data_IF_203855753694
#
_entry.id   IF_203855753694
#
_cell.length_a   1.000
_cell.length_b   1.000
_cell.length_c   1.000
_cell.angle_alpha   90.00
_cell.angle_beta   90.00
_cell.angle_gamma   90.00
#
_symmetry.space_group_name_H-M   'P 1'
#
loop_
_entity.id
_entity.type
_entity.pdbx_description
1 polymer ?
#
# COMPACT_ATOMS: atom_id res chain seq x y z
N UNK A 1 -15.30 24.75 -0.98
CA UNK A 1 -14.48 23.34 -1.50
C UNK A 1 -14.47 22.75 -3.12
N UNK A 2 -13.16 22.84 -3.83
CA UNK A 2 -13.69 22.39 -5.07
C UNK A 2 -14.38 21.07 -5.24
N UNK A 3 -15.38 20.53 -5.81
CA UNK A 3 -16.54 19.05 -5.47
C UNK A 3 -15.24 18.17 -6.07
N UNK A 4 -14.44 18.73 -6.68
CA UNK A 4 -13.86 17.87 -7.96
C UNK A 4 -12.43 17.12 -7.05
N UNK A 5 -11.66 17.40 -6.21
CA UNK A 5 -10.58 17.21 -5.74
C UNK A 5 -10.97 15.88 -4.61
N UNK A 6 -10.43 14.63 -5.38
CA UNK A 6 -10.00 13.56 -4.66
C UNK A 6 -8.87 13.48 -3.32
N UNK A 7 -9.21 13.69 -2.27
CA UNK A 7 -8.72 13.32 -0.90
C UNK A 7 -8.44 12.33 -0.55
N UNK A 8 -7.37 12.07 -0.10
CA UNK A 8 -6.60 10.32 0.67
C UNK A 8 -5.59 10.76 1.89
N UNK A 9 -6.16 10.06 2.88
CA UNK A 9 -4.62 10.15 3.83
C UNK A 9 -3.89 8.80 4.23
N UNK A 10 -2.93 9.08 4.90
CA UNK A 10 -2.69 7.84 4.93
C UNK A 10 -1.85 7.74 6.56
N UNK A 11 -1.75 6.75 7.09
CA UNK A 11 -1.84 6.56 8.50
C UNK A 11 -0.95 5.55 8.89
N UNK A 12 0.05 5.63 9.87
CA UNK A 12 0.96 4.86 10.16
C UNK A 12 0.51 4.47 11.42
N UNK A 13 0.50 2.71 11.93
CA UNK A 13 0.11 1.97 12.91
C UNK A 13 0.83 3.04 14.48
N UNK A 14 0.03 3.37 15.39
CA UNK A 14 0.42 3.82 16.64
C UNK A 14 1.79 3.00 17.27
N UNK A 15 2.71 3.52 18.17
CA UNK A 15 3.52 2.57 18.78
C UNK A 15 3.02 2.54 19.82
N UNK A 16 2.42 2.99 20.73
CA UNK A 16 1.54 3.32 21.88
C UNK A 16 0.61 3.42 22.11
N UNK A 17 -0.53 3.71 23.34
CA UNK A 17 -1.54 3.98 23.91
C UNK A 17 -2.03 5.38 23.29
N UNK A 18 -1.28 6.44 23.68
CA UNK A 18 -1.25 8.18 23.26
C UNK A 18 -1.51 7.86 21.84
N UNK A 19 -0.54 7.39 20.77
CA UNK A 19 -0.50 7.02 19.60
C UNK A 19 -1.86 6.48 19.01
N UNK A 20 -2.60 5.89 19.70
CA UNK A 20 -3.48 5.23 19.24
C UNK A 20 -4.75 6.23 19.55
N UNK A 21 -4.66 7.16 20.62
CA UNK A 21 -6.01 8.15 21.06
C UNK A 21 -5.76 9.11 19.46
N UNK A 22 -4.55 9.39 19.13
CA UNK A 22 -4.07 10.70 18.23
C UNK A 22 -4.44 10.16 17.39
N UNK A 23 -4.47 8.84 16.74
CA UNK A 23 -4.70 8.65 15.10
C UNK A 23 -5.97 8.70 15.23
N UNK A 24 -7.05 7.97 16.32
CA UNK A 24 -8.28 8.18 16.17
C UNK A 24 -9.07 9.53 15.95
N UNK A 25 -8.73 10.33 16.79
CA UNK A 25 -8.85 11.82 16.74
C UNK A 25 -8.21 12.71 15.26
N UNK A 26 -7.14 12.12 15.08
CA UNK A 26 -6.85 12.92 13.84
C UNK A 26 -7.98 12.21 12.48
N UNK A 27 -8.29 10.62 12.53
CA UNK A 27 -9.08 9.90 11.55
C UNK A 27 -10.76 11.03 11.57
N UNK A 28 -11.08 10.86 13.06
CA UNK A 28 -12.36 11.49 12.76
C UNK A 28 -12.29 13.27 12.79
N UNK A 29 -11.51 13.90 12.39
CA UNK A 29 -11.23 15.02 12.38
C UNK A 29 -10.99 15.34 10.71
N UNK A 30 -10.62 14.12 10.10
CA UNK A 30 -10.00 14.15 8.58
C UNK A 30 -11.42 14.03 7.85
N UNK A 31 -11.86 12.71 8.27
CA UNK A 31 -13.25 12.73 7.59
C UNK A 31 -14.47 13.75 7.42
N UNK A 32 -13.89 14.67 8.07
CA UNK A 32 -15.16 16.30 7.38
C UNK A 32 -14.53 16.35 5.79
N UNK A 33 -13.23 16.28 5.75
CA UNK A 33 -13.29 16.47 4.06
C UNK A 33 -13.49 15.01 3.10
N UNK A 34 -14.30 14.10 3.73
CA UNK A 34 -14.64 13.37 2.73
C UNK A 34 -13.96 12.64 1.83
N UNK A 35 -12.62 11.88 2.72
CA UNK A 35 -11.79 11.35 2.22
C UNK A 35 -12.31 9.95 1.25
N UNK A 36 -12.16 9.92 0.25
CA UNK A 36 -12.12 8.86 -0.70
C UNK A 36 -11.63 7.40 -0.46
N UNK A 37 -10.38 7.39 -0.04
CA UNK A 37 -10.17 6.69 1.27
C UNK A 37 -9.26 6.89 2.15
N UNK A 38 -8.70 6.19 3.19
CA UNK A 38 -7.59 6.34 3.51
C UNK A 38 -6.56 4.94 3.78
N UNK A 39 -5.35 5.33 3.93
CA UNK A 39 -4.87 4.42 3.81
C UNK A 39 -3.56 3.88 5.26
N UNK A 40 -3.22 2.72 5.18
CA UNK A 40 -2.55 2.60 6.44
C UNK A 40 -0.90 1.23 6.10
N UNK A 41 0.04 1.96 6.35
CA UNK A 41 1.27 1.34 6.25
C UNK A 41 1.60 0.13 6.42
N UNK A 42 2.55 -0.57 6.38
CA UNK A 42 2.31 -1.78 6.50
C UNK A 42 4.03 -2.16 7.25
N UNK A 43 4.17 -2.52 8.35
CA UNK A 43 5.69 -2.49 8.84
C UNK A 43 6.39 -3.45 7.96
N UNK A 44 8.17 -3.77 8.65
CA UNK A 44 8.82 -3.75 7.71
C UNK A 44 8.87 -5.58 8.66
N UNK A 45 7.99 -5.84 9.98
CA UNK A 45 8.52 -6.24 10.60
C UNK A 45 6.87 -7.20 11.52
N UNK A 46 7.27 -8.55 11.57
CA UNK A 46 5.85 -9.70 12.26
C UNK A 46 5.47 -8.53 12.97
N UNK A 47 5.35 -8.21 14.03
CA UNK A 47 4.73 -7.65 15.24
C UNK A 47 4.66 -6.06 14.70
N UNK A 48 4.73 -5.19 14.05
CA UNK A 48 4.60 -4.30 13.12
C UNK A 48 2.96 -4.55 11.57
N UNK A 49 3.64 -5.77 11.44
CA UNK A 49 2.53 -6.28 10.30
C UNK A 49 1.27 -6.81 11.40
N UNK A 50 1.26 -7.46 12.24
CA UNK A 50 -0.45 -7.49 13.43
C UNK A 50 -0.68 -6.17 13.54
N UNK A 51 0.49 -4.89 14.07
CA UNK A 51 -0.74 -3.80 13.89
C UNK A 51 -1.17 -2.78 13.26
N UNK A 52 -0.52 -3.07 12.09
CA UNK A 52 -1.05 -2.58 10.66
C UNK A 52 -2.10 -2.84 10.56
N UNK A 53 -2.60 -5.05 10.17
CA UNK A 53 -3.53 -5.30 9.80
C UNK A 53 -4.99 -5.34 11.13
N UNK A 54 -4.37 -5.16 12.40
CA UNK A 54 -5.42 -5.04 12.98
C UNK A 54 -5.91 -3.60 12.93
N UNK A 55 -5.11 -2.47 12.60
CA UNK A 55 -5.67 -0.85 12.52
C UNK A 55 -6.48 -0.57 11.25
N UNK A 56 -5.93 -1.68 10.08
CA UNK A 56 -6.82 -1.40 8.66
C UNK A 56 -8.64 -2.08 9.41
N UNK A 57 -8.70 -3.73 9.95
CA UNK A 57 -9.55 -4.01 10.58
C UNK A 57 -10.33 -2.90 11.39
N UNK A 58 -9.89 -2.38 12.10
CA UNK A 58 -10.51 -1.72 12.94
C UNK A 58 -10.89 -0.08 12.10
N UNK A 59 -10.49 0.56 11.45
CA UNK A 59 -10.52 1.34 11.08
C UNK A 59 -11.91 0.80 10.07
N UNK A 60 -11.79 -0.14 9.25
CA UNK A 60 -12.97 -0.20 8.40
C UNK A 60 -14.24 -0.84 8.93
N UNK A 61 -14.01 -1.53 10.67
CA UNK A 61 -15.24 -1.31 11.52
C UNK A 61 -16.06 -0.21 12.26
N UNK A 62 -15.21 0.88 12.12
CA UNK A 62 -15.45 2.45 12.92
C UNK A 62 -15.52 3.10 12.43
N UNK A 63 -15.12 3.31 10.77
CA UNK A 63 -15.30 4.32 9.94
C UNK A 63 -16.11 4.61 8.69
N UNK A 64 -16.79 5.62 8.67
CA UNK A 64 -17.58 5.06 7.22
C UNK A 64 -16.60 5.15 6.54
N UNK A 65 -15.44 5.82 6.03
CA UNK A 65 -14.26 6.37 5.43
C UNK A 65 -13.84 4.74 4.62
N UNK A 66 -13.47 4.53 3.30
CA UNK A 66 -13.10 3.05 2.70
C UNK A 66 -11.20 3.19 3.40
N UNK A 67 -11.40 2.16 3.93
CA UNK A 67 -9.69 1.61 3.94
C UNK A 67 -9.10 0.79 3.02
N UNK A 68 -7.65 1.59 2.72
CA UNK A 68 -6.63 0.23 1.75
C UNK A 68 -5.60 0.03 2.95
N UNK A 69 -5.25 -1.19 3.09
CA UNK A 69 -4.06 -1.54 3.36
C UNK A 69 -3.14 -1.99 2.62
N UNK A 70 -2.44 -1.08 3.25
CA UNK A 70 -0.79 -1.65 2.62
C UNK A 70 -0.21 -3.14 2.69
N UNK A 71 0.52 -3.85 1.16
CA UNK A 71 0.90 -4.53 1.51
C UNK A 71 2.06 -5.18 0.58
N UNK A 72 3.15 -5.81 1.76
CA UNK A 72 4.75 -6.16 1.04
C UNK A 72 4.66 -7.29 0.59
N UNK A 73 5.59 -7.57 -0.46
CA UNK A 73 6.47 -8.86 -0.84
C UNK A 73 7.35 -9.04 -0.02
N UNK A 74 8.27 -7.91 0.31
CA UNK A 74 9.50 -8.61 1.09
C UNK A 74 8.70 -9.72 2.54
N UNK A 75 9.88 -10.47 2.06
CA UNK A 75 9.97 -11.59 3.58
C UNK A 75 9.03 -12.14 3.09
N UNK A 76 7.86 -12.15 2.47
CA UNK A 76 6.91 -13.05 3.07
C UNK A 76 6.10 -14.19 1.87
N UNK A 77 6.10 -15.56 2.10
CA UNK A 77 5.65 -16.09 1.23
C UNK A 77 4.22 -15.95 0.68
N UNK A 78 3.99 -16.80 -0.73
CA UNK A 78 2.91 -16.12 -1.19
C UNK A 78 1.45 -16.44 -0.42
N UNK A 79 1.87 -17.47 0.36
CA UNK A 79 0.25 -18.04 1.59
C UNK A 79 0.26 -16.59 2.59
N UNK A 80 1.18 -16.32 2.63
CA UNK A 80 1.23 -15.53 3.83
C UNK A 80 0.30 -14.26 3.32
N UNK A 81 0.67 -13.57 2.47
CA UNK A 81 0.09 -12.59 2.10
C UNK A 81 -1.15 -12.82 1.20
N UNK A 82 -1.71 -13.81 0.65
CA UNK A 82 -2.89 -14.53 0.31
C UNK A 82 -4.18 -14.58 1.51
N UNK A 83 -3.44 -15.23 2.28
CA UNK A 83 -4.33 -14.95 3.77
C UNK A 83 -4.77 -13.84 4.49
N UNK A 84 -3.98 -13.30 4.66
CA UNK A 84 -3.68 -11.55 4.50
C UNK A 84 -4.92 -11.02 4.00
N UNK A 85 -4.69 -10.94 2.40
CA UNK A 85 -5.87 -10.54 1.36
C UNK A 85 -7.05 -10.82 1.51
N UNK A 86 -7.19 -12.21 1.64
CA UNK A 86 -8.28 -12.94 2.00
C UNK A 86 -9.23 -12.47 3.25
N UNK A 87 -8.66 -12.22 4.18
CA UNK A 87 -9.07 -12.09 5.51
C UNK A 87 -9.55 -10.85 5.66
N UNK A 88 -8.56 -9.63 4.96
CA UNK A 88 -9.58 -8.26 4.37
C UNK A 88 -10.72 -8.41 3.78
N UNK A 89 -10.49 -9.22 2.51
CA UNK A 89 -11.69 -9.23 1.95
C UNK A 89 -12.87 -9.71 2.15
N UNK A 90 -13.12 -10.81 2.92
CA UNK A 90 -13.77 -11.39 4.31
C UNK A 90 -14.58 -10.25 5.18
N UNK A 91 -13.85 -9.24 5.58
CA UNK A 91 -13.94 -8.42 6.60
C UNK A 91 -14.87 -6.79 5.15
N UNK A 92 -14.77 -7.06 4.64
CA UNK A 92 -15.28 -6.05 3.28
C UNK A 92 -14.00 -4.70 3.25
N UNK A 93 -12.96 -5.59 3.15
CA UNK A 93 -11.63 -4.32 2.91
C UNK A 93 -10.87 -5.58 1.10
N UNK A 94 -11.77 -3.82 0.49
CA UNK A 94 -11.24 -4.86 -0.96
C UNK A 94 -10.09 -3.88 -1.96
N UNK A 95 -9.35 -2.36 -1.17
CA UNK A 95 -8.65 -1.48 -1.37
C UNK A 95 -7.36 -2.53 -0.65
N UNK A 96 -5.82 -2.44 -1.77
CA UNK A 96 -4.92 -2.45 -1.42
C UNK A 96 -3.94 -1.85 -1.73
N UNK A 97 -3.05 -1.21 -1.36
CA UNK A 97 -1.51 -0.60 -1.80
C UNK A 97 -0.30 -1.36 -1.92
N UNK A 98 -0.02 -2.69 -3.25
CA UNK A 98 0.85 -3.27 -3.10
C UNK A 98 2.15 -2.68 -3.48
N UNK A 99 3.04 -3.08 -3.02
CA UNK A 99 4.06 -2.65 -2.46
C UNK A 99 5.22 -3.85 -2.43
N UNK A 100 6.32 -3.44 -3.66
CA UNK A 100 7.84 -4.42 -3.17
C UNK A 100 7.97 -4.78 -1.09
N UNK A 101 7.79 -3.63 -0.85
CA UNK A 101 8.06 -3.22 0.21
C UNK A 101 10.43 -3.60 0.63
N UNK A 102 10.58 -2.49 1.27
CA UNK A 102 11.99 -1.94 1.74
C UNK A 102 12.72 -3.45 2.23
N UNK A 103 14.28 -3.63 2.15
CA UNK A 103 15.09 -4.31 2.90
C UNK A 103 15.11 -3.68 3.90
N UNK A 104 15.61 -4.82 4.81
CA UNK A 104 16.05 -4.45 6.52
C UNK A 104 16.82 -3.50 6.90
N UNK A 105 17.90 -4.33 5.61
CA UNK A 105 19.65 -3.66 5.84
C UNK A 105 19.80 -2.76 4.68
N UNK A 106 20.09 -1.33 4.72
CA UNK A 106 20.69 -0.35 4.04
C UNK A 106 21.40 -0.91 3.31
N UNK A 107 22.36 -2.06 2.78
CA UNK A 107 23.58 -2.32 1.87
C UNK A 107 22.93 -3.66 1.49
N UNK A 108 21.68 -4.45 1.20
CA UNK A 108 21.60 -5.26 0.90
C UNK A 108 20.47 -5.18 -0.38
N UNK A 109 20.72 -6.19 -1.56
CA UNK A 109 20.15 -6.03 -2.56
C UNK A 109 18.52 -6.90 -1.99
N UNK A 110 17.27 -6.50 -2.69
CA UNK A 110 16.42 -7.13 -2.62
C UNK A 110 16.71 -8.29 -3.14
N UNK A 111 15.83 -9.22 -2.25
CA UNK A 111 16.34 -10.93 -2.84
C UNK A 111 14.51 -11.33 -2.33
N UNK A 112 13.65 -11.81 -3.24
CA UNK A 112 12.56 -12.25 -3.02
C UNK A 112 12.47 -13.38 -2.16
N UNK A 113 11.77 -13.40 -1.01
CA UNK A 113 11.18 -14.96 -0.19
C UNK A 113 10.86 -16.08 -1.61
N UNK A 114 11.54 -17.12 -0.93
CA UNK A 114 12.17 -18.23 -1.24
C UNK A 114 10.81 -18.98 -2.10
N UNK A 115 9.50 -18.60 -2.08
CA UNK A 115 7.96 -18.72 -1.80
C UNK A 115 7.17 -17.79 -2.25
N UNK A 116 8.07 -16.45 -1.99
CA UNK A 116 7.17 -15.35 -2.22
C UNK A 116 6.63 -14.52 -3.60
N UNK A 117 6.24 -13.28 -3.39
CA UNK A 117 6.36 -12.85 -5.23
C UNK A 117 7.59 -12.13 -4.78
N UNK A 118 7.53 -12.81 -6.58
CA UNK A 118 9.13 -11.65 -7.21
C UNK A 118 9.05 -10.27 -6.87
N UNK A 119 8.08 -9.76 -7.15
CA UNK A 119 7.69 -8.32 -7.27
C UNK A 119 6.52 -7.69 -7.03
N UNK A 120 6.46 -6.18 -6.93
CA UNK A 120 5.11 -5.69 -6.97
C UNK A 120 4.21 -6.48 -8.22
N UNK A 121 4.63 -6.28 -9.37
CA UNK A 121 4.04 -6.52 -10.36
C UNK A 121 3.70 -8.16 -10.38
N UNK A 122 3.99 -8.82 -10.15
CA UNK A 122 3.96 -10.61 -9.45
C UNK A 122 2.99 -10.78 -8.26
N UNK A 123 2.90 -9.94 -7.20
CA UNK A 123 1.78 -9.72 -6.66
C UNK A 123 0.59 -8.95 -6.86
N UNK A 124 0.51 -8.51 -7.71
CA UNK A 124 -0.79 -7.57 -7.96
C UNK A 124 -1.41 -8.37 -9.08
N UNK A 125 -0.43 -9.52 -10.24
CA UNK A 125 -1.28 -10.28 -10.81
C UNK A 125 -1.85 -11.77 -9.77
N UNK A 126 -1.16 -11.99 -8.61
CA UNK A 126 -1.66 -12.81 -7.56
C UNK A 126 -2.88 -12.55 -6.92
N UNK A 127 -2.95 -11.17 -6.01
CA UNK A 127 -3.93 -10.78 -5.70
C UNK A 127 -5.42 -10.80 -6.41
N UNK A 128 -5.38 -10.38 -7.99
CA UNK A 128 -6.25 -10.01 -9.06
C UNK A 128 -7.02 -11.70 -9.15
N UNK A 129 -6.06 -12.23 -9.67
CA UNK A 129 -6.69 -13.66 -9.42
C UNK A 129 -7.31 -14.63 -7.42
N UNK A 130 -6.77 -13.96 -6.89
CA UNK A 130 -7.38 -14.45 -5.43
C UNK A 130 -8.65 -14.01 -5.51
N UNK A 131 -9.11 -12.62 -5.71
CA UNK A 131 -10.55 -11.71 -5.61
C UNK A 131 -10.38 -10.34 -5.77
N UNK A 132 -11.59 -9.69 -6.03
CA UNK A 132 -11.84 -8.77 -6.44
C UNK A 132 -11.19 -7.75 -5.68
N UNK A 133 -10.45 -7.29 -6.30
CA UNK A 133 -9.71 -6.23 -5.38
C UNK A 133 -9.05 -5.07 -6.08
N UNK A 134 -9.02 -3.87 -5.55
CA UNK A 134 -8.53 -2.51 -5.84
C UNK A 134 -7.29 -2.38 -5.60
N UNK A 135 -6.59 -2.48 -6.60
CA UNK A 135 -4.93 -2.21 -6.25
C UNK A 135 -4.67 -1.34 -6.51
N UNK A 136 -4.07 -0.46 -6.11
CA UNK A 136 -2.96 0.76 -6.63
C UNK A 136 -1.64 0.09 -6.26
N UNK A 137 -0.32 0.90 -7.03
CA UNK A 137 0.95 0.66 -7.26
C UNK A 137 1.74 1.78 -7.01
N UNK A 138 3.16 1.84 -6.19
CA UNK A 138 3.61 2.74 -5.82
C UNK A 138 4.26 3.40 -7.54
N UNK A 139 4.27 4.60 -8.42
CA UNK A 139 5.11 4.94 -9.36
C UNK A 139 6.27 5.96 -9.24
N UNK A 140 7.16 6.45 -9.76
CA UNK A 140 8.40 7.23 -9.00
C UNK A 140 8.54 8.22 -10.30
N UNK A 141 8.22 9.93 -10.46
CA UNK A 141 8.22 10.55 -11.35
C UNK A 141 9.61 10.78 -11.23
N UNK A 142 10.37 10.84 -10.35
CA UNK A 142 11.87 11.37 -10.34
C UNK A 142 12.91 10.02 -10.10
N UNK A 143 12.04 8.74 -10.70
CA UNK A 143 13.26 7.74 -10.85
C UNK A 143 12.80 6.75 -9.27
N UNK A 144 12.73 5.40 -9.25
CA UNK A 144 12.77 4.56 -8.23
C UNK A 144 14.23 4.52 -7.89
N UNK A 145 14.93 4.75 -6.58
CA UNK A 145 16.44 4.49 -6.73
C UNK A 145 16.93 3.41 -7.03
N UNK A 146 16.41 2.12 -6.58
CA UNK A 146 17.19 0.67 -7.29
C UNK A 146 16.71 0.59 -8.68
N UNK A 147 15.81 1.59 -9.66
CA UNK A 147 16.10 1.16 -10.87
C UNK A 147 17.50 1.57 -11.51
N UNK A 148 17.65 0.86 -12.42
CA UNK A 148 19.14 1.24 -13.54
C UNK A 148 18.94 2.69 -14.30
N UNK A 149 18.14 2.48 -14.76
CA UNK A 149 17.26 4.01 -15.72
C UNK A 149 16.29 4.68 -15.48
N UNK A 150 15.96 5.55 -16.12
CA UNK A 150 14.39 6.19 -16.39
C UNK A 150 13.65 4.84 -16.85
N UNK A 151 13.74 4.32 -18.11
CA UNK A 151 13.27 3.66 -19.00
C UNK A 151 12.94 2.56 -18.22
N UNK A 152 13.98 1.70 -17.53
CA UNK A 152 13.55 0.40 -16.70
C UNK A 152 12.59 0.94 -15.47
N UNK A 153 12.90 1.72 -15.15
CA UNK A 153 11.66 2.30 -13.85
C UNK A 153 10.32 2.36 -15.06
N UNK A 154 9.89 3.15 -15.91
CA UNK A 154 8.81 3.01 -16.58
C UNK A 154 8.23 1.79 -17.10
N UNK A 155 9.05 0.85 -17.51
CA UNK A 155 8.57 -0.52 -17.98
C UNK A 155 8.41 -1.16 -16.38
N UNK A 156 8.80 -0.81 -15.19
CA UNK A 156 8.62 -1.89 -14.23
C UNK A 156 7.28 -1.26 -13.95
N UNK A 157 7.16 0.10 -14.23
CA UNK A 157 5.48 0.67 -13.23
C UNK A 157 4.34 0.04 -14.60
N UNK A 158 4.73 0.32 -15.74
CA UNK A 158 4.14 -0.18 -16.75
C UNK A 158 3.68 -2.29 -16.87
N UNK A 159 4.42 -2.76 -16.60
CA UNK A 159 4.59 -4.24 -15.86
C UNK A 159 3.34 -4.15 -14.50
N UNK A 160 3.59 -3.43 -13.61
CA UNK A 160 2.24 -2.94 -12.61
C UNK A 160 0.94 -3.21 -13.04
N UNK A 161 0.94 -2.19 -14.16
CA UNK A 161 -0.01 -1.76 -14.84
C UNK A 161 -0.67 -2.70 -15.14
N UNK A 162 -0.09 -3.28 -16.56
CA UNK A 162 -0.55 -4.39 -17.13
C UNK A 162 -1.12 -5.63 -16.51
N UNK A 163 -0.74 -5.98 -15.09
CA UNK A 163 -1.01 -7.34 -14.51
C UNK A 163 -2.24 -7.16 -13.44
N UNK A 164 -2.64 -5.67 -13.71
CA UNK A 164 -4.16 -5.63 -12.98
C UNK A 164 -3.97 -4.28 -11.79
N UNK A 165 -3.03 -3.23 -11.87
CA UNK A 165 -3.57 -2.54 -11.14
C UNK A 165 -4.23 -1.08 -11.56
N UNK A 166 -5.28 -0.95 -10.65
CA UNK A 166 -6.10 -0.15 -11.01
C UNK A 166 -5.81 1.69 -10.76
N UNK A 167 -4.75 1.97 -9.83
CA UNK A 167 -4.07 3.00 -9.60
C UNK A 167 -2.52 3.01 -9.38
N UNK A 168 -2.40 4.47 -9.94
CA UNK A 168 -0.97 4.19 -9.49
C UNK A 168 -0.92 5.72 -8.29
N UNK A 169 -0.45 5.78 -7.54
CA UNK A 169 0.18 6.48 -6.34
C UNK A 169 1.61 7.14 -6.46
N UNK A 170 1.56 7.84 -6.81
CA UNK A 170 3.23 8.43 -7.02
C UNK A 170 3.80 8.96 -5.79
N UNK A 171 5.24 8.34 -5.85
CA UNK A 171 6.14 9.00 -4.59
C UNK A 171 5.88 10.75 -4.65
N UNK A 172 6.36 11.02 -3.62
CA UNK A 172 6.42 12.59 -3.50
C UNK A 172 7.25 12.98 -4.48
N UNK A 173 6.93 14.15 -4.95
CA UNK A 173 8.23 14.51 -6.29
C UNK A 173 8.11 16.02 -6.12
N UNK A 174 8.55 16.88 -6.22
CA UNK A 174 9.02 18.72 -6.21
C UNK A 174 9.02 18.90 -7.83
N UNK A 175 9.56 18.11 -8.83
CA UNK A 175 9.72 18.08 -10.04
C UNK A 175 8.57 18.24 -10.81
N UNK A 176 7.81 18.74 -11.47
CA UNK A 176 6.20 18.55 -12.61
C UNK A 176 6.64 17.94 -13.45
N UNK A 177 8.07 18.58 -14.44
CA UNK A 177 8.48 18.56 -15.55
C UNK A 177 8.63 16.64 -15.82
N UNK A 178 9.18 15.75 -14.48
CA UNK A 178 9.08 14.48 -14.52
C UNK A 178 7.99 13.59 -14.41
N UNK A 179 6.45 14.54 -14.16
CA UNK A 179 5.85 13.94 -14.15
C UNK A 179 4.90 14.36 -15.46
N UNK A 180 4.84 15.24 -16.64
CA UNK A 180 4.75 14.83 -17.66
C UNK A 180 5.08 14.59 -18.58
#
# INVERSE_FOLDING_TARGET
MNKDLNISFEFFPAKDEAGHENLWHSLEKLEQFSPKFVSVTFGAGGGERDKSDFLVKKISKKSNTPVAGHLTCVDMSKNEINSIALDWLNNGINKIVALRGDVRKKDSKYMPHKNGYENAADMVNGLKKLGNFHIAVAGYPEKHPDSENETKDLENLKNKVDQGADKIITQFFFNDEKFL
#
